data_IF_800191563023
#
_entry.id   IF_800191563023
#
_cell.length_a   1.000
_cell.length_b   1.000
_cell.length_c   1.000
_cell.angle_alpha   90.00
_cell.angle_beta   90.00
_cell.angle_gamma   90.00
#
_symmetry.space_group_name_H-M   'P 1'
#
loop_
_entity.id
_entity.type
_entity.pdbx_description
1 polymer ?
#
# COMPACT_ATOMS: atom_id res chain seq x y z
N UNK A 1 -16.89 8.62 -6.08
CA UNK A 1 -15.52 9.02 -7.16
C UNK A 1 -14.51 7.53 -7.25
N UNK A 2 -14.45 6.37 -6.52
CA UNK A 2 -14.23 5.20 -7.27
C UNK A 2 -14.60 4.73 -8.70
N UNK A 3 -16.13 4.60 -8.02
CA UNK A 3 -17.26 3.65 -8.96
C UNK A 3 -17.00 4.53 -10.44
N UNK A 4 -16.95 5.80 -10.52
CA UNK A 4 -16.47 6.44 -11.83
C UNK A 4 -15.46 5.88 -12.48
N UNK A 5 -14.22 5.31 -11.79
CA UNK A 5 -12.73 4.66 -12.62
C UNK A 5 -12.71 3.40 -13.01
N UNK A 6 -13.45 2.61 -12.55
CA UNK A 6 -13.90 1.04 -12.58
C UNK A 6 -14.98 0.85 -13.28
N UNK A 7 -16.05 1.64 -13.94
CA UNK A 7 -17.14 0.89 -14.14
C UNK A 7 -18.47 0.54 -13.10
N UNK A 8 -19.14 0.09 -13.47
CA UNK A 8 -20.45 -0.55 -13.48
C UNK A 8 -19.77 -2.26 -12.19
N UNK A 9 -20.60 -2.80 -11.74
CA UNK A 9 -19.84 -4.05 -10.99
C UNK A 9 -20.40 -4.87 -12.24
N UNK A 10 -19.06 -5.75 -11.98
CA UNK A 10 -19.34 -6.93 -13.15
C UNK A 10 -20.40 -7.98 -12.61
N UNK A 11 -20.97 -8.78 -13.71
CA UNK A 11 -21.93 -9.20 -13.72
C UNK A 11 -21.88 -11.10 -12.65
N UNK A 12 -20.65 -10.96 -12.32
CA UNK A 12 -20.47 -12.79 -11.52
C UNK A 12 -20.00 -11.95 -9.90
N UNK A 13 -19.50 -10.43 -9.24
CA UNK A 13 -19.08 -10.24 -8.25
C UNK A 13 -20.25 -10.13 -7.51
N UNK A 14 -19.59 -10.50 -6.51
CA UNK A 14 -21.12 -10.23 -4.78
C UNK A 14 -20.40 -8.84 -4.22
N UNK A 15 -21.33 -8.19 -3.68
CA UNK A 15 -21.37 -6.97 -2.49
C UNK A 15 -20.21 -6.87 -1.87
N UNK A 16 -19.93 -7.85 -1.27
CA UNK A 16 -19.00 -7.72 -0.11
C UNK A 16 -16.84 -7.76 -0.91
N UNK A 17 -17.03 -8.85 -2.24
CA UNK A 17 -15.95 -8.51 -3.08
C UNK A 17 -16.05 -7.29 -3.41
N UNK A 18 -16.78 -6.77 -4.00
CA UNK A 18 -16.75 -5.41 -4.67
C UNK A 18 -16.66 -3.76 -3.97
N UNK A 19 -17.50 -4.23 -2.14
CA UNK A 19 -16.98 -3.16 -1.41
C UNK A 19 -15.39 -3.06 -0.88
N UNK A 20 -14.36 -4.46 -0.86
CA UNK A 20 -13.31 -4.56 -0.89
C UNK A 20 -12.67 -3.86 -1.87
N UNK A 21 -12.77 -4.50 -2.91
CA UNK A 21 -12.05 -3.86 -4.14
C UNK A 21 -12.23 -2.13 -3.76
N UNK A 22 -13.08 -1.56 -3.91
CA UNK A 22 -13.39 -0.43 -3.85
C UNK A 22 -12.50 0.39 -2.95
N UNK A 23 -12.47 -0.10 -1.50
CA UNK A 23 -11.80 0.03 -0.69
C UNK A 23 -10.44 0.15 -0.53
N UNK A 24 -9.83 -0.87 -1.27
CA UNK A 24 -8.67 -1.01 -1.60
C UNK A 24 -8.40 -0.04 -2.82
N UNK A 25 -8.98 0.09 -3.94
CA UNK A 25 -8.91 0.92 -4.73
C UNK A 25 -8.26 2.56 -4.44
N UNK A 26 -9.68 3.13 -3.40
CA UNK A 26 -9.38 4.12 -2.91
C UNK A 26 -8.17 4.40 -2.24
N UNK A 27 -7.64 3.00 -1.26
CA UNK A 27 -6.63 2.90 -0.48
C UNK A 27 -5.35 3.44 -1.33
N UNK A 28 -5.36 2.91 -2.03
CA UNK A 28 -4.06 3.16 -3.23
C UNK A 28 -3.94 4.32 -3.90
N UNK A 29 -5.16 4.64 -4.44
CA UNK A 29 -5.32 5.92 -4.80
C UNK A 29 -4.76 7.66 -3.65
N UNK A 30 -5.14 7.03 -2.52
CA UNK A 30 -5.15 7.86 -1.61
C UNK A 30 -3.38 7.77 -1.33
N UNK A 31 -3.01 7.05 -1.31
CA UNK A 31 -0.98 6.34 -1.33
C UNK A 31 -0.29 7.19 -2.51
N UNK A 32 -1.00 6.95 -3.59
CA UNK A 32 -0.10 7.18 -4.55
C UNK A 32 -0.17 8.81 -4.45
N UNK A 33 -1.53 9.34 -4.65
CA UNK A 33 -1.39 10.58 -4.07
C UNK A 33 -0.89 11.48 -2.81
N UNK A 34 -0.67 10.89 -1.75
CA UNK A 34 0.31 11.09 -0.76
C UNK A 34 1.87 11.44 -1.23
N UNK A 35 1.66 10.00 -1.58
CA UNK A 35 3.63 9.99 -2.45
C UNK A 35 4.00 10.70 -3.05
N UNK A 36 3.02 11.76 -4.30
CA UNK A 36 3.11 12.52 -5.24
C UNK A 36 3.27 14.01 -4.29
N UNK A 37 2.34 13.99 -3.85
CA UNK A 37 2.32 15.62 -2.97
C UNK A 37 3.86 15.55 -1.71
N UNK A 38 4.19 14.56 -1.04
CA UNK A 38 5.36 14.64 -0.71
C UNK A 38 6.52 14.59 -1.45
N UNK A 39 6.82 14.36 -2.39
CA UNK A 39 7.84 14.31 -3.47
C UNK A 39 7.74 16.19 -4.17
N UNK A 40 6.55 16.61 -4.07
CA UNK A 40 6.90 17.57 -4.61
C UNK A 40 7.17 18.90 -3.67
N UNK A 41 6.75 18.59 -2.22
CA UNK A 41 7.11 19.17 -0.78
C UNK A 41 8.60 19.19 -1.27
N UNK A 42 9.20 18.00 -1.18
CA UNK A 42 10.56 17.90 -1.03
C UNK A 42 11.06 18.62 -2.07
N UNK A 43 10.92 18.89 -3.60
CA UNK A 43 11.20 19.23 -4.52
C UNK A 43 11.19 21.16 -3.75
N UNK A 44 10.56 21.46 -3.75
CA UNK A 44 10.11 22.59 -3.90
C UNK A 44 11.07 23.26 -2.06
N UNK A 45 11.31 22.12 -1.29
CA UNK A 45 12.83 22.59 -0.27
C UNK A 45 13.74 22.57 -0.64
N UNK A 46 14.07 21.82 -1.63
CA UNK A 46 14.72 21.47 -2.10
C UNK A 46 15.76 22.81 -3.05
N UNK A 47 14.49 23.95 -3.59
CA UNK A 47 14.74 24.90 -4.04
C UNK A 47 14.87 26.20 -3.18
N UNK A 48 14.42 26.22 -2.08
CA UNK A 48 14.86 27.36 -0.80
C UNK A 48 16.72 26.69 0.45
N UNK A 49 17.36 25.68 -0.72
CA UNK A 49 18.31 24.92 -0.51
C UNK A 49 18.02 24.35 0.61
N UNK A 50 17.28 24.01 1.13
CA UNK A 50 16.97 22.94 2.07
C UNK A 50 17.63 21.73 1.80
N UNK A 51 17.91 20.82 2.46
CA UNK A 51 18.96 19.38 2.16
C UNK A 51 18.12 18.34 3.30
N UNK A 52 17.74 17.05 2.71
CA UNK A 52 17.25 16.04 3.71
C UNK A 52 18.12 15.07 3.08
N UNK A 53 18.98 14.07 4.41
CA UNK A 53 18.82 12.90 3.84
C UNK A 53 18.09 11.90 3.10
N UNK A 54 18.63 10.78 3.00
CA UNK A 54 17.51 9.37 2.26
C UNK A 54 16.77 9.23 3.54
N UNK A 55 17.53 9.04 4.80
CA UNK A 55 16.86 8.23 6.13
C UNK A 55 15.85 9.67 6.63
N UNK A 56 16.01 10.68 6.72
CA UNK A 56 15.05 11.68 6.75
C UNK A 56 13.88 11.83 5.89
N UNK A 57 14.24 12.25 4.64
CA UNK A 57 12.75 11.95 3.37
C UNK A 57 11.90 10.72 4.10
N UNK A 58 12.60 9.35 4.72
CA UNK A 58 11.80 8.14 4.68
C UNK A 58 11.16 8.30 6.01
N UNK A 59 11.76 8.93 7.04
CA UNK A 59 10.83 9.16 8.16
C UNK A 59 9.75 10.35 8.33
N UNK A 60 10.47 11.40 7.53
CA UNK A 60 9.35 12.57 6.92
C UNK A 60 7.91 11.75 6.36
N UNK A 61 8.02 10.68 5.46
CA UNK A 61 6.89 9.80 4.66
C UNK A 61 6.22 8.66 5.65
N UNK A 62 6.48 8.44 5.81
CA UNK A 62 6.46 7.30 7.56
C UNK A 62 5.88 8.17 8.75
N UNK A 63 6.08 9.12 9.25
CA UNK A 63 5.51 10.18 10.00
C UNK A 63 3.97 10.66 9.91
N UNK A 64 4.37 11.02 8.34
CA UNK A 64 3.43 12.19 7.48
C UNK A 64 1.44 11.69 8.57
N UNK A 65 0.95 12.28 8.09
CA UNK A 65 -0.36 12.31 9.00
C UNK A 65 -1.21 11.35 7.97
N UNK A 66 -0.92 10.56 6.66
CA UNK A 66 -1.76 9.67 5.76
C UNK A 66 -1.34 8.76 6.36
N UNK A 67 -0.21 8.52 7.15
CA UNK A 67 0.42 6.52 7.96
C UNK A 67 -0.29 6.65 8.46
N UNK A 68 -1.42 7.16 9.39
CA UNK A 68 -2.42 6.48 9.81
C UNK A 68 -3.56 5.84 9.51
N UNK A 69 -3.87 5.32 8.00
CA UNK A 69 -4.40 4.45 7.21
C UNK A 69 -3.52 3.38 7.34
N UNK A 70 -2.05 3.11 7.45
CA UNK A 70 -0.99 2.01 7.25
C UNK A 70 -0.41 1.92 8.68
N UNK A 71 -0.62 2.12 9.92
CA UNK A 71 0.17 2.08 11.10
C UNK A 71 0.97 0.80 11.25
N UNK A 72 -0.03 -0.34 10.58
CA UNK A 72 0.58 -1.78 10.71
C UNK A 72 1.79 -1.51 9.91
N UNK A 73 1.58 -1.29 8.96
CA UNK A 73 2.84 -1.57 8.06
C UNK A 73 3.57 -0.12 8.23
N UNK A 74 3.69 0.86 8.70
CA UNK A 74 4.53 1.71 9.32
C UNK A 74 5.35 1.34 10.35
N UNK A 75 4.65 0.42 11.52
CA UNK A 75 5.35 -0.31 12.63
C UNK A 75 5.94 -1.30 12.23
N UNK A 76 5.62 -2.03 11.00
CA UNK A 76 6.55 -3.37 10.46
C UNK A 76 7.56 -3.20 9.85
N UNK A 77 7.35 -1.83 9.33
CA UNK A 77 8.56 -1.39 8.53
C UNK A 77 9.92 -0.98 9.09
N UNK A 78 9.50 -0.10 10.43
CA UNK A 78 10.48 0.20 11.37
C UNK A 78 10.98 -0.59 11.95
N UNK A 79 10.36 -1.94 12.39
CA UNK A 79 10.77 -2.73 13.52
C UNK A 79 11.91 -3.70 13.21
N UNK A 80 13.24 -3.50 13.78
CA UNK A 80 14.25 -3.98 13.65
C UNK A 80 15.32 -3.56 12.35
N UNK A 81 14.43 -2.10 11.92
CA UNK A 81 15.82 -1.88 11.15
C UNK A 81 16.61 -0.79 12.01
N UNK A 82 18.29 -0.62 11.79
CA UNK A 82 18.68 0.31 12.17
C UNK A 82 18.92 1.31 11.16
N UNK A 83 18.84 1.87 9.68
CA UNK A 83 18.74 2.23 8.86
C UNK A 83 17.34 2.59 7.93
N UNK A 84 17.01 3.25 7.23
CA UNK A 84 15.68 3.39 6.91
C UNK A 84 16.33 3.63 5.15
N UNK A 85 15.59 3.47 4.00
CA UNK A 85 16.00 3.62 3.03
C UNK A 85 14.68 3.83 1.96
N UNK A 86 14.87 5.32 1.49
CA UNK A 86 13.34 5.82 1.21
C UNK A 86 12.67 5.40 -0.36
N UNK A 87 13.53 4.74 -1.11
CA UNK A 87 12.93 3.32 -2.29
C UNK A 87 12.34 2.33 -1.68
N UNK A 88 13.17 1.65 -1.16
CA UNK A 88 12.36 0.37 0.03
C UNK A 88 11.54 0.73 0.43
N UNK A 89 10.91 1.35 1.28
CA UNK A 89 10.07 2.15 1.76
C UNK A 89 8.91 2.44 1.14
N UNK A 90 9.13 3.14 -0.31
CA UNK A 90 8.26 3.82 -1.07
C UNK A 90 7.65 3.23 -2.00
N UNK A 91 8.65 1.30 -2.25
CA UNK A 91 8.01 0.14 -2.79
C UNK A 91 7.35 -0.82 -1.74
N UNK A 92 7.62 -0.64 -0.64
CA UNK A 92 7.19 -1.69 0.12
C UNK A 92 5.67 -0.95 0.24
N UNK A 93 5.34 0.35 0.70
CA UNK A 93 4.14 0.35 0.50
C UNK A 93 3.07 0.70 -0.61
N UNK A 94 3.51 1.36 -2.36
CA UNK A 94 2.79 0.78 -3.38
C UNK A 94 2.78 -0.91 -3.12
N UNK A 95 3.72 -1.92 -3.02
CA UNK A 95 3.44 -3.20 -2.93
C UNK A 95 2.40 -3.91 -2.06
N UNK A 96 2.65 -3.73 -1.16
CA UNK A 96 1.28 -3.78 -0.04
C UNK A 96 0.04 -4.32 -0.76
N UNK A 97 -0.35 -3.43 -1.52
CA UNK A 97 -1.95 -3.52 -1.61
C UNK A 97 -2.23 -4.75 -3.17
N UNK A 98 -0.70 -5.18 -3.41
CA UNK A 98 -0.38 -6.52 -4.61
C UNK A 98 -0.62 -7.51 -4.38
N UNK A 99 -0.46 -7.88 -2.50
CA UNK A 99 0.14 -9.41 -2.28
C UNK A 99 -1.15 -9.75 -1.42
N UNK A 100 -2.34 -9.12 -1.29
CA UNK A 100 -3.64 -10.09 -0.76
C UNK A 100 -4.39 -10.48 -1.91
N UNK A 101 -4.30 -10.37 -2.77
CA UNK A 101 -4.69 -11.09 -4.32
C UNK A 101 -4.33 -12.44 -4.30
N UNK A 102 -2.97 -12.83 -3.29
CA UNK A 102 -2.33 -14.26 -4.07
C UNK A 102 -2.85 -14.97 -2.37
N UNK A 103 -3.46 -14.77 -1.99
CA UNK A 103 -4.02 -15.81 -0.29
C UNK A 103 -5.02 -16.38 -0.77
N UNK A 104 -6.34 -15.03 -1.09
CA UNK A 104 -7.21 -15.94 -1.25
C UNK A 104 -7.91 -16.63 -2.39
N UNK A 105 -7.08 -16.91 -3.52
CA UNK A 105 -7.06 -17.86 -4.36
C UNK A 105 -6.22 -19.33 -4.30
N UNK A 106 -5.69 -19.59 -2.96
CA UNK A 106 -5.21 -20.82 -2.96
C UNK A 106 -6.19 -22.04 -2.02
N UNK A 107 -6.64 -21.16 -1.68
CA UNK A 107 -8.35 -21.97 -0.60
C UNK A 107 -8.84 -22.63 -1.59
N UNK A 108 -9.09 -22.29 -2.57
CA UNK A 108 -9.78 -23.51 -3.51
C UNK A 108 -9.58 -25.07 -3.76
N UNK A 109 -9.17 -25.27 -2.14
CA UNK A 109 -9.80 -26.99 -2.08
C UNK A 109 -9.27 -27.75 -3.09
N UNK A 110 -7.84 -28.91 -2.60
CA UNK A 110 -7.49 -30.35 -3.22
C UNK A 110 -7.83 -31.00 -1.72
N UNK A 111 -8.47 -31.88 -1.46
CA UNK A 111 -8.76 -32.46 -0.57
C UNK A 111 -8.19 -33.85 -0.52
N UNK A 112 -7.24 -34.44 0.82
CA UNK A 112 -6.95 -35.60 1.29
C UNK A 112 -7.44 -36.50 0.73
N UNK A 113 -6.88 -37.29 -0.72
CA UNK A 113 -6.94 -38.33 -0.99
C UNK A 113 -5.84 -39.11 -0.27
N UNK A 114 -6.46 -39.70 1.21
CA UNK A 114 -5.89 -40.73 1.58
C UNK A 114 -5.85 -41.91 1.40
N UNK A 115 -5.37 -42.48 0.48
CA UNK A 115 -5.62 -43.87 -0.29
C UNK A 115 -5.05 -44.89 0.72
N UNK A 116 -5.78 -45.48 1.47
CA UNK A 116 -5.21 -47.05 2.49
C UNK A 116 -5.30 -47.81 1.47
N UNK A 117 -4.37 -48.75 1.46
CA UNK A 117 -4.14 -50.00 0.73
C UNK A 117 -3.84 -51.30 1.98
#
# INVERSE_FOLDING_TARGET
MVKTLYGKQHEGMNDINWKDLEAKAVAIIKLCLHINVFNRIISDLKRVDAKFEDEDKALMLLNSPSASTYENLVTTLMWGKETLDLEEITSVLLGFNQRKKANDESSQGEGLVAKSN
#
